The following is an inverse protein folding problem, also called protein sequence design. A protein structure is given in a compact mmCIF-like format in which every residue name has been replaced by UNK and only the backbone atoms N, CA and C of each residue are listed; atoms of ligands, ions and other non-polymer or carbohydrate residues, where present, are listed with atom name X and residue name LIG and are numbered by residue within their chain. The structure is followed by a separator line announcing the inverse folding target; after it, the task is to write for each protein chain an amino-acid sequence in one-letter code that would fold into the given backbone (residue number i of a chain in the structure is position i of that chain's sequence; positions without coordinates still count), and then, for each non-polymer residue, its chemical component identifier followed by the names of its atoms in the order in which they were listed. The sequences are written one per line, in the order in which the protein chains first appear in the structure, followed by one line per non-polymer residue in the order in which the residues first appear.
data_IF_772819461478
#
_entry.id   IF_772819461478
#
_cell.length_a   1.000
_cell.length_b   1.000
_cell.length_c   1.000
_cell.angle_alpha   90.00
_cell.angle_beta   90.00
_cell.angle_gamma   90.00
#
_symmetry.space_group_name_H-M   'P 1'
#
loop_
_entity.id
_entity.type
_entity.pdbx_description
1 polymer ?
#
# COMPACT_ATOMS: atom_id res chain seq x y z
N UNK A 1 -11.42 -0.94 13.25
CA UNK A 1 -11.56 -2.55 13.97
C UNK A 1 -12.93 -2.29 14.41
N UNK A 2 -13.49 -3.80 14.29
CA UNK A 2 -14.95 -3.69 14.87
C UNK A 2 -14.69 -5.11 15.95
N UNK A 3 -15.30 -4.79 16.78
CA UNK A 3 -15.52 -5.89 17.88
C UNK A 3 -16.66 -7.01 16.95
N UNK A 4 -16.00 -8.17 16.88
CA UNK A 4 -16.43 -9.88 16.33
C UNK A 4 -17.73 -9.81 16.83
N UNK A 5 -19.15 -9.11 16.92
CA UNK A 5 -20.39 -9.33 17.40
C UNK A 5 -21.15 -9.25 16.47
N UNK A 6 -21.62 -10.42 16.53
CA UNK A 6 -22.63 -11.36 15.38
C UNK A 6 -23.59 -10.71 15.38
N UNK A 7 -23.97 -9.65 16.08
CA UNK A 7 -25.30 -8.93 15.98
C UNK A 7 -25.90 -7.87 17.01
N UNK A 8 -25.09 -6.91 16.68
CA UNK A 8 -24.72 -5.84 17.61
C UNK A 8 -26.17 -5.13 18.01
N UNK A 9 -27.13 -5.34 19.09
CA UNK A 9 -27.79 -4.94 19.67
C UNK A 9 -28.11 -3.36 18.84
N UNK A 10 -29.64 -2.92 18.69
CA UNK A 10 -29.18 -1.44 18.90
C UNK A 10 -28.97 -0.48 19.64
N UNK A 11 -28.09 0.48 19.63
CA UNK A 11 -27.52 1.64 20.27
C UNK A 11 -28.98 2.55 20.25
N UNK A 12 -29.50 2.93 21.57
CA UNK A 12 -30.52 4.10 21.46
C UNK A 12 -29.99 5.01 22.93
N UNK A 13 -29.92 6.21 22.28
CA UNK A 13 -29.56 7.91 22.83
C UNK A 13 -30.92 8.46 23.19
N UNK A 14 -31.18 8.69 24.22
CA UNK A 14 -32.00 9.82 23.99
C UNK A 14 -33.02 9.72 23.39
N UNK A 15 -33.87 7.90 23.72
CA UNK A 15 -34.51 7.92 22.66
C UNK A 15 -34.73 7.44 20.97
N UNK A 16 -34.01 7.79 20.94
CA UNK A 16 -33.59 7.79 19.20
C UNK A 16 -32.79 6.60 19.24
N UNK A 17 -32.84 5.51 18.24
CA UNK A 17 -32.26 4.44 17.66
C UNK A 17 -31.30 4.62 16.19
N UNK A 18 -29.98 4.61 16.75
CA UNK A 18 -29.04 4.94 15.98
C UNK A 18 -29.07 4.21 14.63
N UNK A 19 -29.09 4.48 13.81
CA UNK A 19 -28.95 3.37 12.48
C UNK A 19 -27.51 2.85 11.87
N UNK A 20 -27.36 1.81 11.99
CA UNK A 20 -26.37 1.09 11.32
C UNK A 20 -25.87 1.43 9.87
N UNK A 21 -24.50 1.77 9.72
CA UNK A 21 -23.75 1.75 8.70
C UNK A 21 -22.90 0.88 7.91
N UNK A 22 -23.41 0.05 6.68
CA UNK A 22 -22.31 -1.04 6.41
C UNK A 22 -20.91 -0.84 5.54
N UNK A 23 -20.83 0.73 5.08
CA UNK A 23 -19.64 1.11 4.59
C UNK A 23 -19.69 2.41 5.30
N UNK A 24 -18.35 2.96 5.22
CA UNK A 24 -18.23 4.57 5.35
C UNK A 24 -17.03 4.63 5.25
N UNK A 25 -16.22 6.09 5.03
CA UNK A 25 -15.07 6.30 4.75
C UNK A 25 -14.43 7.03 6.02
N UNK A 26 -13.54 7.02 6.49
CA UNK A 26 -13.02 7.88 7.54
C UNK A 26 -11.40 7.66 7.70
N UNK A 27 -10.85 9.55 7.85
CA UNK A 27 -9.31 9.84 7.35
C UNK A 27 -9.29 9.22 6.07
N UNK A 28 -10.12 8.87 4.87
CA UNK A 28 -9.59 8.39 3.57
C UNK A 28 -9.24 7.16 3.68
N UNK A 29 -10.08 5.92 4.37
CA UNK A 29 -9.87 4.41 4.67
C UNK A 29 -11.23 3.90 4.75
N UNK A 30 -11.62 2.99 4.11
CA UNK A 30 -12.54 2.36 4.09
C UNK A 30 -12.69 1.65 4.62
N UNK A 31 -14.13 1.44 6.09
CA UNK A 31 -14.37 0.96 7.49
C UNK A 31 -15.69 -0.03 6.56
N UNK A 32 -15.85 -1.57 6.64
CA UNK A 32 -16.76 -2.14 6.94
C UNK A 32 -16.66 -3.43 7.81
N UNK A 33 -17.65 -4.18 7.74
CA UNK A 33 -17.80 -5.22 8.85
C UNK A 33 -16.92 -6.51 8.55
N UNK A 34 -16.57 -6.32 7.18
CA UNK A 34 -15.60 -7.64 6.90
C UNK A 34 -13.90 -6.90 7.02
N UNK A 35 -13.91 -6.16 7.52
CA UNK A 35 -12.70 -5.28 8.29
C UNK A 35 -11.80 -4.61 6.87
N UNK A 36 -12.66 -4.00 5.80
CA UNK A 36 -12.44 -2.96 4.71
C UNK A 36 -10.86 -3.13 4.22
N UNK A 37 -10.33 -3.67 4.08
CA UNK A 37 -8.65 -4.08 4.10
C UNK A 37 -8.46 -4.10 2.42
N UNK A 38 -9.35 -4.42 2.01
CA UNK A 38 -9.32 -4.95 0.37
C UNK A 38 -9.63 -3.88 -0.14
N UNK A 39 -10.85 -3.06 0.06
CA UNK A 39 -11.04 -2.00 -0.67
C UNK A 39 -10.29 -0.59 -0.28
N UNK A 40 -9.24 -0.58 1.15
CA UNK A 40 -8.60 0.49 1.40
C UNK A 40 -7.29 0.11 0.70
N UNK A 41 -6.77 -1.14 0.29
CA UNK A 41 -5.79 -1.61 -0.19
C UNK A 41 -5.86 -1.42 -2.19
N UNK A 42 -6.82 -1.35 -2.29
CA UNK A 42 -7.10 -0.72 -4.06
C UNK A 42 -7.13 0.86 -4.11
N UNK A 43 -7.47 1.22 -3.20
CA UNK A 43 -7.60 2.76 -3.12
C UNK A 43 -5.95 3.08 -2.89
N UNK A 44 -5.63 2.67 -1.80
CA UNK A 44 -4.04 3.04 -1.59
C UNK A 44 -3.21 2.56 -3.05
N UNK A 45 -3.33 1.45 -3.40
CA UNK A 45 -2.84 1.08 -4.64
C UNK A 45 -2.97 2.44 -6.16
N UNK A 46 -4.18 2.56 -6.39
CA UNK A 46 -4.62 3.72 -7.06
C UNK A 46 -3.98 5.04 -6.86
N UNK A 47 -3.34 5.56 -5.90
CA UNK A 47 -2.69 6.91 -5.40
C UNK A 47 -1.68 6.38 -5.09
N UNK A 48 -0.75 5.36 -5.14
CA UNK A 48 0.38 4.44 -5.01
C UNK A 48 0.84 4.86 -6.83
N UNK A 49 -0.22 4.20 -7.26
CA UNK A 49 0.27 4.37 -8.85
C UNK A 49 0.50 5.45 -9.63
N UNK A 50 -1.04 6.36 -9.16
CA UNK A 50 -0.44 8.01 -9.64
C UNK A 50 0.44 8.80 -9.03
N UNK A 51 0.98 8.75 -7.68
CA UNK A 51 2.06 9.35 -7.00
C UNK A 51 3.54 8.36 -7.75
N UNK A 52 3.64 7.36 -8.50
CA UNK A 52 4.58 6.70 -8.88
C UNK A 52 4.95 7.37 -10.95
N UNK A 53 3.65 7.63 -11.18
CA UNK A 53 3.40 8.20 -12.59
C UNK A 53 3.77 9.46 -12.23
N UNK A 54 3.48 10.48 -11.33
CA UNK A 54 3.80 12.16 -11.27
C UNK A 54 5.52 11.71 -11.72
N UNK A 55 6.65 10.69 -11.19
CA UNK A 55 7.69 11.07 -10.88
C UNK A 55 8.31 10.31 -12.15
N UNK A 56 7.15 10.05 -13.50
CA UNK A 56 8.17 9.26 -14.65
C UNK A 56 9.36 10.04 -14.74
N UNK A 57 9.39 11.45 -15.19
CA UNK A 57 10.61 12.14 -15.20
C UNK A 57 11.64 11.84 -14.55
N UNK A 58 11.76 11.75 -13.10
CA UNK A 58 12.89 11.23 -12.13
C UNK A 58 13.21 9.80 -12.91
N UNK A 59 12.38 8.66 -12.53
CA UNK A 59 13.09 7.69 -13.34
C UNK A 59 13.51 7.08 -14.62
N UNK A 60 12.95 7.79 -15.40
CA UNK A 60 13.56 8.22 -17.00
C UNK A 60 14.82 8.97 -17.15
N UNK A 61 15.21 9.82 -16.40
CA UNK A 61 16.12 10.53 -16.22
C UNK A 61 17.81 9.88 -15.85
N UNK A 62 18.85 9.50 -16.19
CA UNK A 62 20.05 8.96 -15.87
C UNK A 62 20.84 10.11 -15.16
N UNK A 63 20.35 11.35 -14.49
CA UNK A 63 21.19 12.21 -13.83
C UNK A 63 20.81 11.97 -12.18
N UNK A 64 19.68 11.23 -11.90
CA UNK A 64 20.04 10.50 -10.19
C UNK A 64 20.32 8.99 -10.46
N UNK A 65 21.36 9.22 -9.37
CA UNK A 65 21.83 8.01 -8.88
C UNK A 65 20.80 6.68 -8.44
N UNK A 66 20.51 5.55 -8.34
CA UNK A 66 19.73 4.56 -7.82
C UNK A 66 19.37 4.79 -6.75
N UNK A 67 20.39 4.96 -6.14
CA UNK A 67 19.76 5.09 -4.13
C UNK A 67 19.29 6.56 -4.17
N UNK A 68 18.82 7.54 -5.08
CA UNK A 68 18.43 8.68 -4.90
C UNK A 68 16.78 8.21 -5.37
N UNK A 69 17.05 7.93 -6.26
CA UNK A 69 15.38 7.28 -6.49
C UNK A 69 14.66 6.24 -6.01
N UNK A 70 15.24 5.31 -5.31
CA UNK A 70 14.90 4.30 -4.08
C UNK A 70 14.33 5.19 -2.87
N UNK A 71 14.92 6.27 -2.43
CA UNK A 71 14.48 7.38 -1.65
C UNK A 71 13.41 7.83 -1.59
N UNK A 72 12.96 8.38 -3.16
CA UNK A 72 12.09 8.90 -3.68
C UNK A 72 11.04 8.04 -3.61
N UNK A 73 11.00 7.14 -4.12
CA UNK A 73 10.25 6.13 -4.21
C UNK A 73 9.52 5.60 -2.73
N UNK A 74 10.13 5.48 -1.77
CA UNK A 74 9.71 4.89 -0.47
C UNK A 74 9.30 6.02 0.00
N UNK A 75 9.59 7.38 -0.08
CA UNK A 75 9.51 8.55 0.91
C UNK A 75 7.92 8.80 0.16
N UNK A 76 7.76 8.61 -0.96
CA UNK A 76 6.52 8.86 -2.01
C UNK A 76 5.65 8.17 -2.32
N UNK A 77 5.81 7.13 -3.24
CA UNK A 77 4.80 5.93 -3.32
C UNK A 77 4.50 5.07 -2.16
N UNK A 78 5.76 4.14 -1.82
CA UNK A 78 5.79 3.40 -0.79
C UNK A 78 4.45 3.75 0.63
N UNK A 79 4.94 5.22 1.52
CA UNK A 79 4.35 6.12 1.99
C UNK A 79 3.26 6.01 2.02
N UNK A 80 2.59 6.24 0.74
CA UNK A 80 1.02 6.92 0.05
C UNK A 80 0.49 5.28 -0.15
N UNK A 81 1.34 3.92 -0.40
CA UNK A 81 0.89 2.72 -0.17
C UNK A 81 0.28 2.28 1.10
N UNK A 82 1.13 2.44 2.35
CA UNK A 82 1.25 1.60 3.27
C UNK A 82 0.57 2.63 4.43
N UNK A 83 -0.34 3.92 3.74
CA UNK A 83 -0.59 4.94 5.06
C UNK A 83 -2.28 3.73 5.15
N UNK A 84 -2.21 3.66 6.11
CA UNK A 84 -3.53 2.64 7.28
C UNK A 84 -3.52 1.40 6.95
N UNK A 85 -2.09 0.75 6.47
CA UNK A 85 -1.91 -0.58 6.73
C UNK A 85 -2.00 -1.33 8.22
N UNK A 86 -1.19 -0.43 9.15
CA UNK A 86 -1.68 -1.23 10.15
C UNK A 86 -3.11 -1.58 11.08
N UNK A 87 -3.67 -1.18 10.01
CA UNK A 87 -5.39 -1.17 10.41
C UNK A 87 -5.69 -2.63 9.14
N UNK A 88 -4.67 -2.82 7.82
CA UNK A 88 -5.24 -4.08 7.33
C UNK A 88 -5.14 -5.44 7.68
N UNK A 89 -6.57 -5.95 7.86
CA UNK A 89 -6.54 -7.39 7.99
C UNK A 89 -6.06 -8.06 6.30
N UNK A 90 -5.17 -8.22 6.32
CA UNK A 90 -4.55 -8.53 5.15
C UNK A 90 -4.61 -10.12 4.82
N UNK A 91 -4.89 -10.63 3.71
CA UNK A 91 -4.72 -12.06 3.15
C UNK A 91 -3.77 -12.48 1.75
N UNK A 92 -3.38 -13.50 2.05
CA UNK A 92 -1.74 -13.68 1.11
C UNK A 92 -2.40 -13.54 -0.07
N UNK A 93 -3.11 -13.08 -0.68
CA UNK A 93 -3.74 -12.69 -1.65
C UNK A 93 -3.51 -11.43 -1.84
N UNK A 94 -3.56 -10.60 -1.53
CA UNK A 94 -3.61 -9.00 -0.99
C UNK A 94 -1.95 -8.72 -0.60
N UNK A 95 -1.26 -9.52 0.28
CA UNK A 95 0.60 -9.07 0.24
C UNK A 95 0.92 -9.63 -1.01
N UNK A 96 0.47 -10.75 -1.91
CA UNK A 96 1.16 -11.15 -3.51
C UNK A 96 0.62 -9.63 -4.28
N UNK A 97 -0.41 -9.25 -4.30
CA UNK A 97 -0.77 -7.87 -5.04
C UNK A 97 0.22 -6.60 -4.54
N UNK A 98 0.14 -6.56 -3.41
CA UNK A 98 1.36 -5.35 -2.87
C UNK A 98 3.06 -5.85 -3.62
N UNK A 99 3.66 -6.88 -3.29
CA UNK A 99 4.44 -7.40 -3.74
C UNK A 99 4.59 -7.63 -5.71
N UNK A 100 3.75 -7.51 -5.96
CA UNK A 100 3.79 -7.66 -7.36
C UNK A 100 3.88 -6.27 -7.70
N UNK A 101 3.05 -5.08 -7.15
CA UNK A 101 3.07 -3.61 -7.32
C UNK A 101 4.63 -3.02 -7.01
N UNK A 102 5.02 -4.03 -5.78
CA UNK A 102 6.65 -3.59 -5.17
C UNK A 102 7.54 -4.06 -6.40
N UNK A 103 7.59 -4.91 -6.62
CA UNK A 103 8.77 -5.09 -7.54
C UNK A 103 8.79 -4.92 -8.97
N UNK A 104 7.24 -4.94 -9.50
CA UNK A 104 7.33 -3.97 -10.65
C UNK A 104 7.65 -2.65 -11.00
N UNK A 105 7.17 -1.80 -10.06
CA UNK A 105 7.92 -0.71 -9.70
C UNK A 105 9.24 -0.31 -9.52
N UNK A 106 10.30 -1.55 -9.21
CA UNK A 106 11.45 -1.74 -8.68
C UNK A 106 12.27 -1.68 -9.75
N UNK A 107 11.94 -2.43 -10.87
CA UNK A 107 12.62 -3.33 -12.11
C UNK A 107 12.09 -1.84 -12.99
N UNK A 108 10.92 -0.96 -13.05
CA UNK A 108 11.03 0.03 -13.98
C UNK A 108 12.17 1.49 -13.05
N UNK A 109 12.13 1.60 -12.03
CA UNK A 109 13.43 2.22 -11.31
C UNK A 109 14.71 2.65 -11.71
N UNK A 110 14.69 0.86 -11.46
CA UNK A 110 16.49 0.34 -12.02
C UNK A 110 16.36 0.26 -13.70
N UNK A 111 15.42 0.54 -14.47
CA UNK A 111 15.69 0.05 -15.92
C UNK A 111 15.67 -0.84 -16.43
N UNK A 112 15.26 -2.09 -15.55
CA UNK A 112 15.74 -3.64 -15.99
C UNK A 112 14.66 -3.88 -16.93
N UNK A 113 14.82 -4.43 -18.15
CA UNK A 113 13.51 -4.52 -19.27
C UNK A 113 14.05 -5.61 -19.43
N UNK A 114 13.67 -6.44 -20.30
CA UNK A 114 13.85 -7.85 -21.41
C UNK A 114 14.80 -7.69 -22.11
N UNK A 115 15.60 -8.26 -22.61
CA UNK A 115 15.89 -9.59 -22.46
C UNK A 115 16.64 -9.61 -20.62
N UNK A 116 17.05 -8.45 -19.95
CA UNK A 116 17.74 -8.85 -18.78
C UNK A 116 17.06 -9.73 -18.12
N UNK A 117 17.10 -10.53 -17.30
CA UNK A 117 16.20 -11.68 -16.27
C UNK A 117 16.78 -11.62 -14.73
N UNK A 118 16.46 -11.25 -13.96
CA UNK A 118 16.93 -10.66 -12.47
C UNK A 118 15.87 -11.55 -11.08
N UNK A 119 16.59 -12.13 -10.35
CA UNK A 119 15.56 -12.66 -9.77
C UNK A 119 14.83 -11.49 -8.80
N UNK A 120 13.69 -12.29 -7.56
CA UNK A 120 12.98 -11.13 -7.12
C UNK A 120 13.89 -10.65 -5.88
N UNK A 121 14.39 -11.94 -5.45
CA UNK A 121 15.81 -11.71 -4.33
C UNK A 121 16.87 -10.78 -4.78
N UNK A 122 17.46 -11.36 -6.24
CA UNK A 122 18.52 -10.22 -6.57
C UNK A 122 17.89 -8.52 -6.82
N UNK A 123 16.72 -8.35 -6.76
CA UNK A 123 16.27 -7.33 -7.00
C UNK A 123 15.99 -6.48 -5.49
N UNK A 124 15.80 -6.96 -4.64
CA UNK A 124 15.58 -6.52 -3.28
C UNK A 124 16.84 -6.31 -2.64
N UNK A 125 17.82 -6.91 -2.57
CA UNK A 125 19.39 -6.97 -2.32
C UNK A 125 19.70 -5.68 -1.95
N UNK A 126 20.07 -4.47 -3.49
CA UNK A 126 20.17 -3.42 -3.52
C UNK A 126 19.18 -2.47 -2.38
N UNK A 127 17.88 -2.73 -1.80
CA UNK A 127 17.59 -1.92 -1.33
C UNK A 127 17.77 -2.63 0.11
N UNK A 128 17.94 -3.39 0.30
CA UNK A 128 18.79 -3.52 1.80
C UNK A 128 19.64 -3.20 2.65
N UNK A 129 20.45 -3.04 1.62
CA UNK A 129 21.95 -1.86 1.72
C UNK A 129 21.32 -0.54 2.30
N UNK A 130 20.12 -0.42 2.09
CA UNK A 130 19.48 1.16 2.43
C UNK A 130 18.29 0.78 3.85
N UNK A 131 17.77 -0.25 4.03
CA UNK A 131 16.32 -0.58 4.66
C UNK A 131 16.89 -1.04 6.02
N UNK A 132 16.44 -0.44 7.01
CA UNK A 132 15.98 -0.85 8.53
C UNK A 132 15.06 -0.98 8.50
N UNK A 133 13.60 -0.40 8.00
CA UNK A 133 12.44 0.12 7.72
C UNK A 133 11.09 -1.03 7.17
N UNK A 134 11.70 -2.10 6.60
CA UNK A 134 10.78 -2.59 5.80
C UNK A 134 10.71 -4.16 6.83
N UNK A 135 11.68 -4.55 7.96
CA UNK A 135 11.56 -5.84 8.55
C UNK A 135 10.70 -5.69 9.72
N UNK A 136 10.20 -4.59 9.48
CA UNK A 136 9.17 -4.88 10.75
C UNK A 136 7.49 -4.78 10.85
N UNK A 137 7.03 -5.21 9.51
CA UNK A 137 5.83 -5.22 8.81
C UNK A 137 5.47 -6.68 8.59
#
# INVERSE_FOLDING_TARGET
MILNVLNPQPVQIDETILTFTEKFTYLGSCVTPDGGAKDDIINRLGKATTAFRMLNPVWKSQQYKLSTKIRLYRSCVLSTLLYGSECWRMTEQDLSKLSSFHTKNLRKIARIFWPKRISNEELLVPLEHCQQVLRGF
#
